data_IF_444429328469
#
_entry.id   IF_444429328469
#
_cell.length_a   1.000
_cell.length_b   1.000
_cell.length_c   1.000
_cell.angle_alpha   90.00
_cell.angle_beta   90.00
_cell.angle_gamma   90.00
#
_symmetry.space_group_name_H-M   'P 1'
#
loop_
_entity.id
_entity.type
_entity.pdbx_description
1 polymer ?
#
# COMPACT_ATOMS: atom_id res chain seq x y z
N UNK A 1 -6.40 -10.82 -14.99
CA UNK A 1 -7.40 -10.42 -13.93
C UNK A 1 -6.22 -9.79 -12.60
N UNK A 2 -5.72 -8.56 -12.68
CA UNK A 2 -4.79 -8.68 -12.11
C UNK A 2 -5.28 -8.20 -10.64
N UNK A 3 -5.15 -8.44 -9.57
CA UNK A 3 -5.94 -8.56 -8.25
C UNK A 3 -5.47 -6.57 -7.35
N UNK A 4 -6.62 -6.42 -7.88
CA UNK A 4 -6.99 -4.92 -7.55
C UNK A 4 -8.20 -5.43 -5.97
N UNK A 5 -7.13 -5.25 -5.36
CA UNK A 5 -7.96 -4.63 -4.01
C UNK A 5 -8.43 -3.54 -4.11
N UNK A 6 -9.73 -3.47 -4.00
CA UNK A 6 -11.07 -2.18 -4.82
C UNK A 6 -9.52 -1.18 -4.52
N UNK A 7 -9.28 -0.52 -3.58
CA UNK A 7 -7.85 0.60 -3.35
C UNK A 7 -6.83 1.03 -3.69
N UNK A 8 -6.18 -0.27 -4.58
CA UNK A 8 -4.27 -0.36 -4.66
C UNK A 8 -4.86 -0.11 -6.23
N UNK A 9 -3.50 0.63 -6.51
CA UNK A 9 -3.25 1.02 -8.13
C UNK A 9 -1.91 0.98 -8.39
N UNK A 10 -1.05 0.50 -9.23
CA UNK A 10 0.53 0.41 -9.68
C UNK A 10 0.43 1.75 -10.21
N UNK A 11 2.01 2.56 -10.36
CA UNK A 11 1.63 3.63 -10.92
C UNK A 11 3.45 3.83 -10.75
N UNK A 12 3.71 4.74 -11.57
CA UNK A 12 5.25 4.47 -12.63
C UNK A 12 5.76 6.40 -11.60
N UNK A 13 6.29 5.88 -10.80
CA UNK A 13 7.26 7.86 -10.19
C UNK A 13 7.64 7.73 -11.52
N UNK A 14 7.48 9.34 -11.78
CA UNK A 14 8.23 9.39 -13.49
C UNK A 14 9.72 10.43 -12.69
N UNK A 15 10.17 10.58 -11.84
CA UNK A 15 11.55 11.17 -11.17
C UNK A 15 12.13 10.12 -11.20
N UNK A 16 11.48 8.88 -10.33
CA UNK A 16 13.25 7.58 -10.06
C UNK A 16 12.69 6.73 -11.05
N UNK A 17 11.71 6.80 -11.66
CA UNK A 17 11.78 5.75 -12.50
C UNK A 17 10.92 4.57 -11.83
N UNK A 18 10.70 3.86 -11.03
CA UNK A 18 10.72 3.16 -9.94
C UNK A 18 8.43 3.03 -9.95
N UNK A 19 8.26 1.49 -9.78
CA UNK A 19 7.07 1.35 -10.05
C UNK A 19 6.61 1.31 -8.22
N UNK A 20 5.66 1.75 -8.40
CA UNK A 20 5.27 1.73 -6.94
C UNK A 20 3.44 1.54 -6.20
N UNK A 21 3.14 0.78 -5.31
CA UNK A 21 1.58 0.56 -5.34
C UNK A 21 1.06 1.76 -4.83
N UNK A 22 -0.14 2.46 -4.91
CA UNK A 22 -0.53 3.57 -4.35
C UNK A 22 -2.06 3.00 -3.74
N UNK A 23 -1.97 3.42 -2.64
CA UNK A 23 -3.43 2.55 -2.22
C UNK A 23 -4.30 4.32 -1.22
N UNK A 24 -5.11 4.03 -1.61
CA UNK A 24 -6.12 5.33 -1.78
C UNK A 24 -7.05 4.84 0.20
N UNK A 25 -7.09 5.63 0.80
CA UNK A 25 -8.12 5.45 2.69
C UNK A 25 -8.79 7.03 1.90
N UNK A 26 -10.22 6.36 1.20
CA UNK A 26 -10.76 6.99 1.54
C UNK A 26 -11.63 7.55 2.84
N UNK A 27 -12.15 9.09 3.28
CA UNK A 27 -12.29 9.78 4.20
C UNK A 27 -12.03 8.86 5.56
N UNK A 28 -10.46 9.33 5.11
CA UNK A 28 -9.49 8.69 6.45
C UNK A 28 -9.89 9.32 7.79
N UNK A 29 -10.65 10.23 7.64
CA UNK A 29 -10.63 11.52 9.12
C UNK A 29 -12.58 11.55 9.54
N UNK A 30 -13.36 10.75 8.93
CA UNK A 30 -14.44 10.88 8.98
C UNK A 30 -14.72 9.97 10.36
N UNK A 31 -14.10 8.86 10.79
CA UNK A 31 -14.32 7.85 12.24
C UNK A 31 -12.97 8.37 12.98
N UNK A 32 -12.95 8.78 13.97
CA UNK A 32 -11.93 8.68 14.97
C UNK A 32 -11.19 7.36 15.13
N UNK A 33 -12.15 6.68 15.25
CA UNK A 33 -11.66 5.02 15.68
C UNK A 33 -10.51 4.76 14.17
N UNK A 34 -11.08 4.65 13.13
CA UNK A 34 -9.96 4.07 11.95
C UNK A 34 -9.09 5.58 11.46
N UNK A 35 -9.38 6.52 11.82
CA UNK A 35 -8.37 7.37 11.31
C UNK A 35 -7.13 7.47 12.63
N UNK A 36 -7.37 6.97 13.85
CA UNK A 36 -6.24 6.36 15.09
C UNK A 36 -5.73 5.01 14.38
N UNK A 37 -6.10 3.94 13.69
CA UNK A 37 -5.87 2.77 13.25
C UNK A 37 -5.02 3.69 11.88
N UNK A 38 -5.52 3.63 10.93
CA UNK A 38 -4.47 4.49 9.68
C UNK A 38 -3.25 5.15 10.36
N UNK A 39 -3.44 6.01 11.03
CA UNK A 39 -1.81 6.72 11.83
C UNK A 39 -1.09 5.51 12.75
N UNK A 40 -1.51 4.81 12.87
CA UNK A 40 -1.03 3.39 13.91
C UNK A 40 -0.44 2.65 12.77
N UNK A 41 -0.84 2.52 11.69
CA UNK A 41 -0.61 1.51 10.50
C UNK A 41 0.49 2.27 9.63
N UNK A 42 0.53 3.56 9.37
CA UNK A 42 1.53 4.79 8.90
C UNK A 42 2.61 4.13 10.03
N UNK A 43 2.49 4.98 10.91
CA UNK A 43 4.02 5.22 12.04
C UNK A 43 4.48 3.83 12.06
N UNK A 44 3.86 2.63 12.09
CA UNK A 44 4.02 1.29 12.45
C UNK A 44 5.26 1.03 11.15
N UNK A 45 4.69 1.36 10.00
CA UNK A 45 5.69 1.10 9.12
C UNK A 45 6.83 1.96 8.81
N UNK A 46 6.27 3.29 9.02
CA UNK A 46 7.38 3.82 8.82
C UNK A 46 8.70 3.67 9.96
N UNK A 47 8.56 3.02 11.11
CA UNK A 47 9.45 2.92 12.44
C UNK A 47 9.88 0.99 11.73
N UNK A 48 9.76 0.43 10.80
CA UNK A 48 10.03 -0.80 10.66
C UNK A 48 10.84 -0.53 9.43
N UNK A 49 11.68 -1.28 9.79
CA UNK A 49 13.26 -1.74 8.47
C UNK A 49 13.66 -2.57 7.92
N UNK A 50 13.05 -4.01 7.49
CA UNK A 50 13.04 -4.68 7.15
C UNK A 50 12.83 -5.63 6.11
N UNK A 51 13.69 -6.60 4.97
CA UNK A 51 13.03 -6.68 3.78
C UNK A 51 11.33 -7.42 4.14
N UNK A 52 11.66 -8.36 4.96
CA UNK A 52 9.90 -9.27 4.99
C UNK A 52 8.57 -8.11 5.85
N UNK A 53 8.98 -7.09 5.44
CA UNK A 53 7.99 -6.10 6.06
C UNK A 53 7.82 -4.76 4.84
N UNK A 54 6.90 -4.53 4.38
CA UNK A 54 6.17 -3.94 2.93
C UNK A 54 6.47 -2.46 3.28
N UNK A 55 7.55 -1.53 2.77
CA UNK A 55 7.83 -0.40 3.05
C UNK A 55 7.01 0.95 2.27
N UNK A 56 6.71 1.99 3.18
CA UNK A 56 5.85 2.97 2.74
C UNK A 56 7.23 3.83 1.96
N UNK A 57 7.03 4.17 0.95
CA UNK A 57 7.85 5.10 -0.50
C UNK A 57 7.54 6.18 -0.18
N UNK A 58 6.23 6.72 0.25
CA UNK A 58 5.80 8.45 -0.07
C UNK A 58 4.42 8.39 0.64
N UNK A 59 4.59 9.15 1.00
CA UNK A 59 2.98 9.68 1.88
C UNK A 59 2.05 11.36 0.97
N UNK A 60 1.21 10.90 0.49
CA UNK A 60 0.55 12.09 -0.91
C UNK A 60 -0.17 12.70 0.18
N UNK A 61 0.02 13.99 0.51
CA UNK A 61 -0.97 14.77 0.91
C UNK A 61 -1.65 15.63 0.37
N UNK A 62 -2.67 15.72 0.34
CA UNK A 62 -3.48 17.05 -0.45
C UNK A 62 -2.91 18.33 -0.26
N UNK A 63 -2.55 19.45 -1.43
CA UNK A 63 -2.02 20.71 -0.88
C UNK A 63 -2.68 21.66 -0.35
N UNK A 64 -4.31 21.31 0.00
CA UNK A 64 -5.38 21.75 0.76
C UNK A 64 -5.70 21.38 1.92
N UNK A 65 -5.43 21.61 2.74
CA UNK A 65 -6.01 21.13 4.12
C UNK A 65 -7.18 21.17 4.19
N UNK A 66 -7.64 21.61 4.14
CA UNK A 66 -9.98 21.72 4.34
C UNK A 66 -10.05 20.74 3.29
N UNK A 67 -9.63 20.06 2.39
CA UNK A 67 -9.82 19.14 1.15
C UNK A 67 -9.18 17.46 1.60
N UNK A 68 -8.68 17.57 3.05
CA UNK A 68 -7.76 16.40 3.70
C UNK A 68 -9.10 15.40 4.07
N UNK A 69 -9.40 14.56 2.82
CA UNK A 69 -10.47 13.76 3.51
C UNK A 69 -9.81 12.49 3.25
N UNK A 70 -9.13 12.35 1.57
CA UNK A 70 -8.42 11.34 1.08
C UNK A 70 -7.10 11.10 1.52
N UNK A 71 -6.58 10.41 2.04
CA UNK A 71 -4.96 9.75 1.98
C UNK A 71 -4.27 8.95 0.95
N UNK A 72 -3.23 9.89 0.32
CA UNK A 72 -2.33 8.49 -0.24
C UNK A 72 -1.67 8.32 0.21
N UNK A 73 -1.03 6.96 0.07
CA UNK A 73 0.01 6.17 0.47
C UNK A 73 0.62 5.48 -0.87
N UNK A 74 1.63 5.72 -1.16
CA UNK A 74 2.45 4.86 -2.06
C UNK A 74 3.85 3.98 -1.22
N UNK A 75 3.33 2.62 -1.35
CA UNK A 75 4.32 1.34 -1.51
C UNK A 75 4.91 0.93 -2.08
N UNK A 76 6.42 0.40 -1.92
CA UNK A 76 7.05 -0.51 -2.85
C UNK A 76 5.93 -1.86 -3.42
N UNK A 77 6.01 -1.84 -4.86
CA UNK A 77 5.59 -3.03 -5.71
C UNK A 77 5.90 -4.12 -5.29
N UNK A 78 4.97 -4.79 -5.25
CA UNK A 78 4.96 -6.77 -4.97
C UNK A 78 4.63 -7.05 -6.25
N UNK A 79 4.88 -8.42 -6.75
CA UNK A 79 4.54 -8.31 -7.76
C UNK A 79 2.87 -9.80 -7.66
N UNK A 80 2.88 -9.93 -6.64
CA UNK A 80 1.87 -11.51 -6.13
C UNK A 80 1.53 -11.11 -4.49
N UNK A 81 0.29 -11.17 -4.03
CA UNK A 81 -0.13 -11.96 -2.85
C UNK A 81 0.32 -13.05 -2.54
N UNK A 82 -0.05 -13.96 -1.82
CA UNK A 82 0.33 -15.35 -1.28
C UNK A 82 -0.84 -16.23 -0.99
N UNK A 83 -2.33 -15.28 -1.17
CA UNK A 83 -3.38 -16.38 -1.26
C UNK A 83 -3.82 -15.97 -2.71
N UNK A 84 -3.41 -15.06 -3.60
CA UNK A 84 -3.72 -15.18 -4.98
C UNK A 84 -2.75 -16.65 -5.92
N UNK A 85 -1.44 -16.54 -5.06
CA UNK A 85 -0.55 -17.92 -5.14
C UNK A 85 -1.24 -19.07 -4.77
N UNK A 86 -1.64 -19.02 -3.41
CA UNK A 86 -2.90 -20.11 -3.14
C UNK A 86 -3.60 -21.22 -4.36
N UNK A 87 -4.52 -19.65 -4.83
CA UNK A 87 -5.54 -19.95 -5.25
C UNK A 87 -5.20 -19.87 -6.85
N UNK A 88 -3.98 -19.66 -6.96
CA UNK A 88 -3.88 -20.22 -8.47
C UNK A 88 -3.10 -21.69 -8.52
N UNK A 89 -3.92 -22.42 -9.74
CA UNK A 89 -3.08 -24.07 -10.50
C UNK A 89 -1.72 -23.82 -10.39
N UNK A 90 -0.94 -23.00 -10.02
CA UNK A 90 0.56 -23.38 -9.85
C UNK A 90 1.26 -23.93 -8.79
N UNK A 91 2.06 -25.21 -9.24
CA UNK A 91 2.48 -26.14 -8.05
C UNK A 91 3.18 -24.93 -7.58
N UNK A 92 3.49 -25.08 -6.56
CA UNK A 92 3.89 -24.38 -5.33
C UNK A 92 5.54 -25.40 -5.31
N UNK A 93 6.70 -24.71 -5.66
CA UNK A 93 8.06 -25.64 -5.70
C UNK A 93 8.41 -25.21 -4.62
N UNK A 94 10.21 -25.41 -4.24
CA UNK A 94 10.92 -25.16 -2.74
C UNK A 94 11.49 -23.48 -2.77
N UNK A 95 11.38 -23.09 -4.24
CA UNK A 95 11.51 -21.53 -4.28
C UNK A 95 10.52 -20.44 -3.91
N UNK A 96 9.30 -20.94 -3.46
CA UNK A 96 8.14 -20.33 -2.64
C UNK A 96 8.86 -20.65 -1.06
N UNK A 97 9.38 -20.95 -0.75
CA UNK A 97 9.91 -20.94 0.78
C UNK A 97 10.87 -19.99 0.63
#
# INVERSE_FOLDING_TARGET
EIGSCDNCSCATNSETKEEVAIKKIANAFDNRIDAKRTLREIKLLCHMDHDNIIKIKDIIIPPEKEKFNDVYIAYELMDTDLHQIIRSSQALTDDHC
#
